data_IF_763886518669
#
_entry.id   IF_763886518669
#
_cell.length_a   1.000
_cell.length_b   1.000
_cell.length_c   1.000
_cell.angle_alpha   90.00
_cell.angle_beta   90.00
_cell.angle_gamma   90.00
#
_symmetry.space_group_name_H-M   'P 1'
#
loop_
_entity.id
_entity.type
_entity.pdbx_description
1 polymer ?
#
# COMPACT_ATOMS: atom_id res chain seq x y z
N UNK A 1 -45.07 -12.82 35.81
CA UNK A 1 -44.32 -13.67 36.71
C UNK A 1 -43.24 -13.48 36.27
N UNK A 2 -42.36 -13.41 37.46
CA UNK A 2 -41.02 -12.69 37.52
C UNK A 2 -39.84 -14.04 37.38
N UNK A 3 -38.91 -13.95 36.86
CA UNK A 3 -37.71 -14.56 37.34
C UNK A 3 -36.59 -13.74 37.19
N UNK A 4 -35.86 -13.36 38.00
CA UNK A 4 -34.51 -12.72 37.81
C UNK A 4 -33.69 -14.14 38.00
N UNK A 5 -32.62 -14.21 37.04
CA UNK A 5 -30.96 -14.47 37.80
C UNK A 5 -30.41 -13.32 37.30
N UNK A 6 -29.63 -12.44 38.45
CA UNK A 6 -28.22 -12.33 38.20
C UNK A 6 -27.59 -13.41 38.85
N UNK A 7 -26.23 -13.31 38.55
CA UNK A 7 -25.14 -13.59 38.67
C UNK A 7 -23.84 -13.50 37.68
N UNK A 8 -23.00 -13.15 38.20
CA UNK A 8 -22.17 -12.43 39.17
C UNK A 8 -20.13 -12.10 38.14
N UNK A 9 -20.32 -11.12 38.60
CA UNK A 9 -18.86 -10.18 38.84
C UNK A 9 -18.11 -10.91 39.13
N UNK A 10 -16.97 -11.89 38.42
CA UNK A 10 -15.40 -12.14 39.00
C UNK A 10 -14.35 -11.32 38.65
N UNK A 11 -14.35 -10.47 39.36
CA UNK A 11 -12.41 -9.72 39.07
C UNK A 11 -11.89 -10.82 39.28
N UNK A 12 -10.44 -11.06 38.39
CA UNK A 12 -9.69 -11.80 38.30
C UNK A 12 -8.31 -10.39 38.60
N UNK A 13 -7.94 -10.09 39.55
CA UNK A 13 -6.75 -9.62 39.63
C UNK A 13 -5.35 -10.32 39.01
N UNK A 14 -4.74 -9.59 38.13
CA UNK A 14 -3.84 -10.41 37.84
C UNK A 14 -2.65 -9.70 38.69
N UNK A 15 -1.77 -10.59 39.45
CA UNK A 15 -0.81 -10.34 39.91
C UNK A 15 0.58 -10.09 39.14
N UNK A 16 1.23 -8.82 39.05
CA UNK A 16 2.25 -8.60 38.40
C UNK A 16 3.61 -9.31 39.52
N UNK A 17 4.35 -10.23 38.97
CA UNK A 17 5.73 -10.80 39.77
C UNK A 17 6.17 -9.99 39.30
N UNK A 18 6.64 -9.10 40.07
CA UNK A 18 8.22 -8.65 39.92
C UNK A 18 9.70 -9.76 40.29
N UNK A 19 10.16 -9.99 39.12
CA UNK A 19 11.71 -11.33 39.16
C UNK A 19 12.32 -10.32 39.47
N UNK A 20 12.98 -9.04 40.45
CA UNK A 20 13.91 -8.91 40.41
C UNK A 20 15.05 -10.27 40.53
N UNK A 21 15.90 -10.34 39.79
CA UNK A 21 17.13 -11.39 40.06
C UNK A 21 18.68 -10.10 40.35
N UNK A 22 19.01 -10.26 41.82
CA UNK A 22 20.16 -9.40 42.25
C UNK A 22 21.47 -10.47 42.36
N UNK A 23 22.12 -10.25 41.01
CA UNK A 23 23.52 -11.18 41.24
C UNK A 23 24.72 -10.05 41.92
N UNK A 24 24.82 -10.82 43.28
CA UNK A 24 25.29 -10.06 43.77
C UNK A 24 27.29 -10.23 43.33
N UNK A 25 27.40 -9.82 42.92
CA UNK A 25 29.13 -9.90 42.78
C UNK A 25 29.86 -9.35 43.64
N UNK A 26 30.78 -9.73 44.79
CA UNK A 26 31.29 -9.17 45.31
C UNK A 26 33.23 -8.93 44.99
N UNK A 27 33.49 -8.10 45.01
CA UNK A 27 35.04 -7.17 44.59
C UNK A 27 35.08 -5.90 45.16
N UNK A 28 35.78 -6.15 46.09
CA UNK A 28 36.45 -5.82 46.95
C UNK A 28 37.32 -4.38 46.01
N UNK A 29 37.05 -2.93 46.25
CA UNK A 29 37.90 -1.96 46.32
C UNK A 29 38.58 -1.13 45.24
N UNK A 30 37.80 -0.63 44.14
CA UNK A 30 37.55 1.15 43.97
C UNK A 30 36.90 2.33 44.37
N UNK A 31 37.17 3.24 44.32
CA UNK A 31 35.72 4.08 44.04
C UNK A 31 35.88 4.37 42.80
N UNK A 32 34.56 5.07 42.11
CA UNK A 32 34.42 5.49 41.73
C UNK A 32 33.49 5.27 40.09
N UNK A 33 32.81 4.02 40.21
CA UNK A 33 31.76 3.72 39.16
C UNK A 33 30.85 3.57 39.54
N UNK A 34 29.22 4.89 39.34
CA UNK A 34 28.13 5.14 39.19
C UNK A 34 27.57 4.41 38.08
N UNK A 35 27.27 2.79 38.59
CA UNK A 35 26.60 1.93 37.14
C UNK A 35 25.51 3.16 36.80
N UNK A 36 25.53 4.23 35.99
CA UNK A 36 24.54 4.74 34.82
C UNK A 36 23.51 3.25 35.00
N UNK A 37 22.12 3.60 35.37
CA UNK A 37 21.00 2.32 34.55
C UNK A 37 20.99 2.70 33.50
N UNK A 38 21.67 1.09 32.62
CA UNK A 38 21.36 1.41 31.57
C UNK A 38 19.45 0.85 30.96
N UNK A 39 19.00 2.22 30.76
CA UNK A 39 17.55 2.03 30.86
C UNK A 39 17.46 0.98 29.70
N UNK A 40 16.77 -0.25 29.71
CA UNK A 40 16.45 -1.20 28.88
C UNK A 40 15.55 -0.53 27.57
N UNK A 41 16.82 0.08 26.65
CA UNK A 41 15.88 0.30 25.48
C UNK A 41 14.87 -1.12 25.34
N UNK A 42 13.47 -0.92 25.19
CA UNK A 42 12.49 -1.75 24.73
C UNK A 42 12.55 -1.61 23.20
N UNK A 43 13.84 -2.17 22.83
CA UNK A 43 13.71 -2.50 21.68
C UNK A 43 12.67 -3.16 20.83
N UNK A 44 11.67 -2.80 20.06
CA UNK A 44 10.90 -3.53 19.18
C UNK A 44 11.54 -4.69 18.48
N UNK A 45 11.18 -6.07 18.43
CA UNK A 45 11.81 -6.98 17.74
C UNK A 45 11.85 -6.56 16.40
N UNK A 46 12.85 -6.81 15.52
CA UNK A 46 13.17 -6.30 14.64
C UNK A 46 13.31 -7.66 13.57
N UNK A 47 12.32 -7.77 12.62
CA UNK A 47 12.11 -9.20 11.86
C UNK A 47 12.15 -9.03 10.43
N UNK A 48 12.53 -9.97 9.60
CA UNK A 48 12.99 -9.85 8.23
C UNK A 48 11.64 -9.58 7.34
N UNK A 49 11.66 -8.66 6.45
CA UNK A 49 10.65 -8.27 5.46
C UNK A 49 10.83 -7.94 4.14
N UNK A 50 10.04 -8.31 3.16
CA UNK A 50 9.98 -8.05 1.54
C UNK A 50 8.92 -7.32 0.75
N UNK A 51 9.69 -6.46 0.15
CA UNK A 51 8.62 -5.82 -0.70
C UNK A 51 9.15 -5.91 -1.90
N UNK A 52 7.76 -6.02 -2.75
CA UNK A 52 7.74 -6.01 -4.32
C UNK A 52 7.08 -5.14 -4.91
N UNK A 53 7.64 -4.76 -6.00
CA UNK A 53 6.89 -4.07 -7.28
C UNK A 53 6.45 -4.37 -8.32
N UNK A 54 5.63 -3.95 -9.01
CA UNK A 54 5.58 -3.99 -10.52
C UNK A 54 6.16 -3.31 -11.11
N UNK A 55 6.90 -3.78 -12.25
CA UNK A 55 7.74 -3.29 -13.69
C UNK A 55 7.02 -2.79 -14.05
N UNK A 56 7.12 -1.56 -14.95
CA UNK A 56 6.96 -1.28 -16.45
C UNK A 56 7.12 -2.53 -17.37
N UNK A 57 5.97 -3.11 -18.19
CA UNK A 57 6.22 -4.19 -18.93
C UNK A 57 6.20 -3.56 -20.23
N UNK A 58 6.40 -2.48 -20.29
CA UNK A 58 6.21 -1.41 -21.83
C UNK A 58 6.51 -0.07 -21.67
N UNK A 59 7.26 0.69 -22.43
CA UNK A 59 7.42 1.84 -23.05
C UNK A 59 5.94 2.61 -22.60
N UNK A 60 4.90 2.41 -22.92
CA UNK A 60 3.66 2.75 -23.12
C UNK A 60 2.81 2.99 -21.30
N UNK A 61 3.70 2.52 -20.67
CA UNK A 61 2.94 2.56 -19.06
C UNK A 61 3.18 3.50 -18.68
N UNK A 62 1.71 4.02 -18.20
CA UNK A 62 1.46 5.44 -17.83
C UNK A 62 2.41 6.31 -16.56
N UNK A 63 2.61 5.18 -15.62
CA UNK A 63 3.46 5.42 -14.41
C UNK A 63 4.22 4.36 -14.37
N UNK A 64 5.48 4.93 -13.12
CA UNK A 64 6.81 3.95 -12.89
C UNK A 64 6.74 3.96 -11.31
N UNK A 65 6.67 2.94 -10.70
CA UNK A 65 7.05 3.15 -9.25
C UNK A 65 8.57 3.14 -9.19
N UNK A 66 9.38 4.36 -9.15
CA UNK A 66 10.60 4.35 -9.09
C UNK A 66 11.33 4.22 -8.43
N UNK A 67 10.91 4.58 -6.79
CA UNK A 67 11.44 4.27 -5.65
C UNK A 67 10.38 3.66 -4.59
N UNK A 68 10.94 2.58 -3.35
CA UNK A 68 10.17 2.51 -1.84
C UNK A 68 11.30 3.21 -0.55
N UNK A 69 10.66 3.99 0.17
CA UNK A 69 11.62 3.68 1.29
C UNK A 69 10.62 3.66 2.55
N UNK A 70 11.59 2.85 3.70
CA UNK A 70 10.85 2.47 5.29
C UNK A 70 11.74 3.36 5.79
N UNK A 71 10.98 4.06 6.57
CA UNK A 71 11.93 5.15 7.70
C UNK A 71 12.53 5.92 6.82
N UNK A 72 12.30 6.24 5.90
CA UNK A 72 13.12 7.38 4.84
C UNK A 72 14.51 7.25 3.76
N UNK A 73 14.99 5.74 4.22
CA UNK A 73 15.68 4.67 4.06
C UNK A 73 15.50 3.91 2.49
N UNK A 74 15.87 4.28 1.31
CA UNK A 74 15.36 3.51 -0.07
C UNK A 74 16.27 2.40 0.19
N UNK A 75 14.58 1.02 -0.41
CA UNK A 75 14.88 -0.66 0.06
C UNK A 75 15.25 -0.98 -1.25
N UNK A 76 15.73 -1.93 -1.62
CA UNK A 76 15.57 -2.53 -2.90
C UNK A 76 14.80 -3.66 -3.15
N UNK A 77 13.46 -3.00 -3.61
CA UNK A 77 12.13 -3.66 -3.65
C UNK A 77 12.41 -4.76 -4.85
N UNK A 78 12.19 -5.70 -4.75
CA UNK A 78 11.60 -7.60 -6.00
C UNK A 78 11.15 -6.91 -7.13
N UNK A 79 11.17 -7.19 -8.43
CA UNK A 79 10.73 -6.81 -9.73
C UNK A 79 9.90 -7.51 -10.26
N UNK A 80 8.41 -7.90 -10.10
CA UNK A 80 8.05 -8.07 -11.03
C UNK A 80 8.07 -7.48 -12.38
N UNK A 81 8.44 -8.68 -13.55
CA UNK A 81 8.11 -8.66 -15.26
C UNK A 81 7.08 -9.36 -15.89
N UNK A 82 5.73 -8.94 -15.31
CA UNK A 82 4.55 -9.41 -15.53
C UNK A 82 4.59 -11.07 -15.01
N UNK A 83 3.28 -11.82 -15.21
CA UNK A 83 2.43 -12.37 -14.43
C UNK A 83 3.00 -13.51 -13.89
N UNK A 84 5.10 -13.78 -14.21
CA UNK A 84 5.01 -15.38 -13.88
C UNK A 84 7.01 -15.34 -13.30
N UNK A 85 7.27 -14.34 -13.66
CA UNK A 85 8.87 -13.62 -13.19
C UNK A 85 8.90 -12.79 -11.94
N UNK A 86 8.44 -13.00 -10.42
CA UNK A 86 9.49 -11.90 -9.46
C UNK A 86 10.83 -12.24 -8.94
N UNK A 87 11.87 -11.12 -9.59
CA UNK A 87 13.41 -10.99 -9.20
C UNK A 87 12.83 -11.24 -7.75
N UNK A 88 13.27 -11.71 -6.81
CA UNK A 88 12.99 -11.48 -5.36
C UNK A 88 13.98 -10.00 -5.12
N UNK A 89 13.10 -9.06 -4.20
CA UNK A 89 13.93 -8.23 -3.61
C UNK A 89 15.26 -8.64 -2.79
N UNK A 90 15.95 -7.36 -2.36
CA UNK A 90 16.31 -7.84 -1.07
C UNK A 90 15.80 -8.03 0.25
N UNK A 91 15.75 -9.03 1.13
CA UNK A 91 14.96 -8.66 2.55
C UNK A 91 15.96 -7.56 3.07
N UNK A 92 14.79 -6.89 4.32
CA UNK A 92 15.54 -5.77 4.74
C UNK A 92 15.22 -6.52 6.51
N UNK A 93 15.80 -5.31 7.26
CA UNK A 93 15.13 -5.56 9.04
C UNK A 93 14.42 -4.62 9.55
N UNK A 94 12.96 -4.62 9.64
CA UNK A 94 12.25 -3.74 10.09
C UNK A 94 11.68 -4.19 11.63
N UNK A 95 10.93 -3.40 12.25
CA UNK A 95 9.80 -3.21 13.29
C UNK A 95 8.29 -4.33 13.05
N UNK A 96 7.85 -4.51 13.79
CA UNK A 96 6.33 -5.10 13.55
C UNK A 96 5.41 -3.60 13.12
N UNK A 97 6.02 -2.30 12.68
CA UNK A 97 5.24 -1.19 12.00
C UNK A 97 6.03 -1.16 10.77
N UNK A 98 6.73 -1.77 10.23
CA UNK A 98 7.23 -1.43 9.57
C UNK A 98 6.66 -0.58 8.07
N UNK A 99 5.14 -1.11 7.49
CA UNK A 99 4.25 -0.65 6.56
C UNK A 99 3.37 0.69 6.97
N UNK A 100 3.94 1.62 8.19
CA UNK A 100 3.47 2.88 8.63
C UNK A 100 4.45 3.37 7.92
N UNK A 101 5.72 3.35 7.76
CA UNK A 101 7.26 3.95 7.58
C UNK A 101 7.26 3.95 5.86
N UNK A 102 6.53 3.15 5.20
CA UNK A 102 6.95 2.53 3.89
C UNK A 102 5.99 4.30 3.11
N UNK A 103 6.94 4.77 2.44
CA UNK A 103 6.88 5.67 1.35
C UNK A 103 6.98 5.21 -0.18
N UNK A 104 5.75 5.30 -1.13
CA UNK A 104 6.11 4.66 -2.55
C UNK A 104 6.05 6.14 -3.59
N UNK A 105 7.03 6.21 -4.23
CA UNK A 105 7.09 6.80 -5.39
C UNK A 105 6.33 6.48 -7.20
N UNK A 106 5.67 7.32 -7.19
CA UNK A 106 5.37 6.87 -8.68
C UNK A 106 5.21 8.33 -9.39
N UNK A 107 6.11 7.96 -10.49
CA UNK A 107 6.27 9.22 -11.50
C UNK A 107 5.64 8.70 -13.01
N UNK A 108 4.88 9.93 -13.02
CA UNK A 108 4.52 10.16 -14.38
C UNK A 108 4.99 10.33 -15.57
N UNK A 109 4.83 9.06 -16.50
CA UNK A 109 5.39 9.14 -17.66
C UNK A 109 4.62 9.76 -19.06
N UNK A 110 3.51 9.97 -18.48
CA UNK A 110 3.08 10.59 -19.69
C UNK A 110 2.96 12.13 -19.86
N UNK A 111 2.44 12.92 -21.01
CA UNK A 111 2.05 14.19 -21.31
C UNK A 111 0.71 15.15 -20.54
N UNK A 112 0.66 14.45 -20.02
CA UNK A 112 -0.99 14.45 -19.19
C UNK A 112 -0.96 14.63 -17.76
N UNK A 113 -1.48 15.47 -17.06
CA UNK A 113 -1.80 15.60 -15.63
C UNK A 113 -2.19 14.31 -15.39
N UNK A 114 -2.07 13.74 -14.20
CA UNK A 114 -3.12 12.66 -13.43
C UNK A 114 -3.73 13.38 -12.30
N UNK A 115 -4.94 13.16 -12.16
CA UNK A 115 -5.87 13.63 -11.58
C UNK A 115 -6.26 12.95 -10.23
N UNK A 116 -6.00 11.46 -10.03
CA UNK A 116 -6.45 10.43 -9.52
C UNK A 116 -5.07 9.21 -9.48
N UNK A 117 -4.57 8.91 -8.52
CA UNK A 117 -3.70 7.65 -8.42
C UNK A 117 -4.26 6.68 -8.00
N UNK A 118 -4.11 5.50 -8.24
CA UNK A 118 -4.52 4.38 -7.46
C UNK A 118 -3.25 3.45 -7.20
N UNK A 119 -2.99 2.76 -6.21
CA UNK A 119 -1.89 1.75 -6.12
C UNK A 119 -2.23 0.75 -5.30
N UNK A 120 -2.32 -0.76 -5.81
CA UNK A 120 -2.68 -1.49 -4.68
C UNK A 120 -1.50 -2.22 -4.02
N UNK A 121 -1.74 -2.15 -2.70
CA UNK A 121 -1.08 -3.13 -1.57
C UNK A 121 -1.88 -4.73 -1.85
N UNK A 122 -1.16 -5.39 -1.99
CA UNK A 122 -1.26 -7.08 -2.05
C UNK A 122 -0.62 -8.08 -1.05
N UNK A 123 -1.57 -8.59 -0.59
CA UNK A 123 -0.64 -9.02 1.68
C UNK A 123 -0.34 -10.64 1.15
N UNK A 124 0.35 -11.11 0.13
CA UNK A 124 0.69 -12.62 0.14
C UNK A 124 0.73 -13.00 0.90
N UNK A 125 1.40 -12.80 2.58
CA UNK A 125 1.19 -13.27 3.89
C UNK A 125 -0.50 -13.97 4.12
N UNK A 126 -1.40 -13.15 3.38
CA UNK A 126 -2.84 -13.60 4.02
C UNK A 126 -3.38 -14.19 2.57
N UNK A 127 -2.73 -15.45 2.68
CA UNK A 127 -3.80 -16.53 1.12
C UNK A 127 -3.23 -17.58 1.63
N UNK A 128 -4.00 -18.92 1.40
CA UNK A 128 -3.66 -19.88 1.61
C UNK A 128 -2.16 -21.26 0.43
N UNK A 129 -1.98 -20.17 -0.11
CA UNK A 129 -0.72 -20.09 -0.99
C UNK A 129 -1.19 -20.67 -2.17
N UNK A 130 -2.32 -20.99 -2.30
CA UNK A 130 -3.06 -21.49 -3.85
C UNK A 130 -2.88 -20.79 -4.88
N UNK A 131 -2.48 -21.51 -5.95
CA UNK A 131 -2.46 -20.70 -6.76
C UNK A 131 -4.05 -20.93 -7.84
N UNK A 132 -4.58 -19.69 -7.71
CA UNK A 132 -5.22 -18.79 -8.60
C UNK A 132 -6.62 -18.28 -7.18
N UNK A 133 -6.43 -17.84 -6.04
CA UNK A 133 -7.26 -17.75 -4.64
C UNK A 133 -6.75 -16.14 -4.68
N UNK A 134 -7.65 -15.01 -4.70
CA UNK A 134 -7.42 -13.88 -4.42
C UNK A 134 -6.55 -13.40 -3.28
N UNK A 135 -4.85 -12.81 -3.65
CA UNK A 135 -4.75 -12.55 -2.16
C UNK A 135 -5.53 -10.97 -1.40
N UNK A 136 -5.52 -11.03 -0.36
CA UNK A 136 -5.97 -10.01 0.37
C UNK A 136 -5.37 -8.56 0.11
N UNK A 137 -6.14 -7.58 -0.35
CA UNK A 137 -5.37 -5.79 -0.84
C UNK A 137 -6.09 -5.41 -0.49
N UNK A 138 -5.45 -4.08 -0.30
CA UNK A 138 -5.59 -2.52 0.02
C UNK A 138 -5.89 -1.36 -1.33
N UNK A 139 -6.51 -0.87 -1.56
CA UNK A 139 -6.15 0.57 -2.81
C UNK A 139 -5.94 1.40 -2.48
N UNK A 140 -5.26 1.75 -2.75
CA UNK A 140 -4.75 3.12 -1.71
C UNK A 140 -5.20 4.01 -3.34
N UNK A 141 -5.78 5.48 -3.03
CA UNK A 141 -6.17 6.37 -3.85
C UNK A 141 -5.90 7.68 -3.57
N UNK A 142 -5.12 8.03 -4.04
CA UNK A 142 -4.44 9.80 -4.30
C UNK A 142 -5.25 10.19 -4.95
N UNK A 143 -6.34 11.62 -4.57
CA UNK A 143 -6.82 12.15 -5.52
C UNK A 143 -8.16 12.09 -5.47
N UNK A 144 -9.16 12.93 -6.18
CA UNK A 144 -10.38 12.61 -6.45
C UNK A 144 -10.81 11.96 -7.54
N UNK A 145 -11.08 10.90 -7.71
CA UNK A 145 -12.00 10.35 -9.22
C UNK A 145 -12.64 10.94 -9.59
N UNK A 146 -12.66 11.43 -11.12
CA UNK A 146 -13.22 11.98 -11.96
C UNK A 146 -14.53 11.98 -12.28
N UNK A 147 -15.93 12.49 -11.74
CA UNK A 147 -17.10 12.26 -12.28
C UNK A 147 -17.86 11.48 -13.09
N UNK A 148 -17.08 11.08 -14.49
CA UNK A 148 -17.01 10.46 -15.83
C UNK A 148 -16.93 8.88 -14.74
N UNK A 149 -15.39 8.88 -14.16
CA UNK A 149 -15.54 7.43 -13.48
C UNK A 149 -16.15 6.82 -12.35
N UNK A 150 -17.08 7.65 -11.65
CA UNK A 150 -17.80 7.01 -10.66
C UNK A 150 -19.55 6.74 -11.18
N UNK A 151 -19.24 5.28 -11.86
CA UNK A 151 -20.54 4.68 -12.49
C UNK A 151 -19.88 2.97 -12.53
N UNK A 152 -20.72 2.28 -11.84
CA UNK A 152 -20.25 0.85 -12.05
C UNK A 152 -21.06 0.65 -13.46
N UNK A 153 -20.84 -1.06 -13.60
CA UNK A 153 -21.81 -1.63 -15.23
C UNK A 153 -23.10 -0.99 -15.47
N UNK A 154 -23.90 -1.29 -14.48
CA UNK A 154 -25.35 -1.11 -14.66
C UNK A 154 -25.40 0.52 -14.70
N UNK A 155 -24.45 1.08 -14.59
CA UNK A 155 -25.14 2.50 -14.20
C UNK A 155 -25.50 3.30 -12.69
N UNK A 156 -25.01 2.36 -12.29
CA UNK A 156 -25.34 3.26 -10.61
C UNK A 156 -24.25 4.31 -10.73
N UNK A 157 -24.73 5.45 -10.17
CA UNK A 157 -23.45 5.99 -9.42
C UNK A 157 -22.83 5.75 -8.27
N UNK A 158 -21.62 5.77 -8.38
CA UNK A 158 -20.62 5.69 -7.03
C UNK A 158 -21.43 7.28 -6.04
N UNK A 159 -20.84 7.63 -4.60
CA UNK A 159 -21.03 8.18 -4.09
C UNK A 159 -19.03 8.96 -4.84
N UNK A 160 -18.90 10.18 -4.79
CA UNK A 160 -17.62 10.67 -4.44
C UNK A 160 -16.91 10.73 -3.11
N UNK A 161 -15.92 10.36 -3.17
CA UNK A 161 -15.39 10.41 -1.30
C UNK A 161 -15.22 11.83 -1.59
N UNK A 162 -16.07 12.97 -0.64
CA UNK A 162 -15.56 14.11 -0.52
C UNK A 162 -14.44 14.63 0.58
N UNK A 163 -13.64 13.63 1.40
CA UNK A 163 -12.94 13.99 2.07
C UNK A 163 -11.50 14.30 1.51
N UNK A 164 -11.71 13.61 0.11
CA UNK A 164 -10.17 13.39 -0.83
C UNK A 164 -9.91 14.37 -1.50
N UNK A 165 -8.34 15.27 -1.17
CA UNK A 165 -7.98 16.29 -1.64
C UNK A 165 -7.54 16.29 -3.06
N UNK A 166 -7.83 17.25 -3.90
CA UNK A 166 -7.57 16.78 -5.43
C UNK A 166 -5.89 16.87 -5.38
N UNK A 167 -5.71 15.75 -6.77
CA UNK A 167 -4.45 15.69 -7.29
C UNK A 167 -4.36 16.55 -8.74
N UNK A 168 -3.32 16.31 -8.63
CA UNK A 168 -2.45 17.38 -9.77
C UNK A 168 -1.25 17.01 -10.16
N UNK A 169 -1.05 15.65 -10.60
CA UNK A 169 0.41 15.43 -11.13
C UNK A 169 0.76 15.58 -12.35
N UNK A 170 1.63 16.73 -12.23
CA UNK A 170 2.22 16.87 -14.23
C UNK A 170 2.84 16.01 -14.43
N UNK A 171 2.91 16.03 -15.89
CA UNK A 171 3.92 14.97 -16.63
C UNK A 171 5.50 15.28 -16.13
N UNK A 172 6.42 14.16 -15.86
CA UNK A 172 7.59 13.91 -15.64
C UNK A 172 7.66 14.17 -13.73
N UNK A 173 6.79 14.07 -13.60
CA UNK A 173 6.89 14.74 -11.43
C UNK A 173 6.45 13.55 -11.12
N UNK A 174 6.84 13.62 -9.64
CA UNK A 174 6.76 11.97 -8.77
C UNK A 174 5.66 12.64 -7.81
N UNK A 175 4.79 11.63 -7.53
CA UNK A 175 4.24 11.91 -6.26
C UNK A 175 4.36 10.82 -5.39
N UNK A 176 4.55 10.70 -4.00
CA UNK A 176 4.96 10.08 -2.77
C UNK A 176 3.81 10.41 -2.24
N UNK A 177 3.64 8.62 -2.08
CA UNK A 177 2.49 8.51 -1.10
C UNK A 177 2.85 7.69 -0.06
N UNK A 178 2.89 8.55 1.27
CA UNK A 178 2.77 7.17 2.78
C UNK A 178 2.04 6.68 3.18
N UNK A 179 2.35 5.20 3.11
CA UNK A 179 1.28 4.35 3.48
C UNK A 179 0.80 4.66 4.99
N UNK A 180 1.41 5.44 5.57
CA UNK A 180 0.81 6.25 6.92
C UNK A 180 -0.16 6.50 7.34
N UNK A 181 -0.62 7.26 5.84
CA UNK A 181 -1.58 8.16 5.68
C UNK A 181 -3.15 7.13 5.60
N UNK A 182 -2.95 5.59 5.47
CA UNK A 182 -4.26 4.87 5.19
C UNK A 182 -4.13 3.64 5.85
N UNK A 183 -3.35 3.91 6.97
CA UNK A 183 -2.58 2.47 7.65
C UNK A 183 -3.91 2.03 8.95
N UNK A 184 -4.99 2.69 8.90
CA UNK A 184 -5.89 2.56 10.07
C UNK A 184 -6.57 1.60 8.77
N UNK A 185 -7.18 1.91 7.55
CA UNK A 185 -8.04 1.28 6.79
C UNK A 185 -7.17 0.16 6.41
N UNK A 186 -6.22 0.14 6.02
CA UNK A 186 -5.33 -0.79 5.42
C UNK A 186 -5.63 -2.10 6.66
N UNK A 187 -5.39 -2.01 8.00
CA UNK A 187 -5.30 -2.54 9.15
C UNK A 187 -6.51 -3.12 9.36
N UNK A 188 -7.66 -2.68 8.79
CA UNK A 188 -9.25 -2.75 9.26
C UNK A 188 -9.69 -4.09 8.07
N UNK A 189 -8.86 -4.02 6.95
CA UNK A 189 -9.04 -5.57 6.28
C UNK A 189 -8.66 -5.89 6.28
N UNK A 190 -7.24 -6.31 6.88
CA UNK A 190 -5.70 -7.32 7.12
C UNK A 190 -6.48 -7.69 8.16
N UNK A 191 -6.94 -7.21 9.64
CA UNK A 191 -6.79 -7.74 10.60
C UNK A 191 -8.04 -8.85 10.76
N UNK A 192 -8.82 -9.15 10.02
CA UNK A 192 -9.95 -9.53 9.71
C UNK A 192 -9.61 -11.30 9.29
N UNK A 193 -8.06 -10.99 8.90
CA UNK A 193 -7.98 -12.57 8.15
C UNK A 193 -6.72 -12.95 9.29
N UNK A 194 -5.53 -12.02 9.52
CA UNK A 194 -4.06 -12.09 10.07
C UNK A 194 -3.98 -11.05 11.00
N UNK A 195 -3.13 -10.77 12.18
CA UNK A 195 -2.87 -9.56 13.21
C UNK A 195 -1.78 -8.62 12.34
N UNK A 196 -1.94 -7.70 12.36
CA UNK A 196 -1.26 -7.19 11.44
C UNK A 196 0.18 -6.76 11.01
N UNK A 197 0.46 -7.03 12.28
CA UNK A 197 1.57 -7.32 13.20
C UNK A 197 2.76 -8.23 12.46
N UNK A 198 2.10 -9.39 12.07
CA UNK A 198 2.57 -10.56 10.98
C UNK A 198 2.97 -10.52 9.63
N UNK A 199 2.43 -9.38 9.36
CA UNK A 199 2.59 -9.13 7.71
C UNK A 199 4.06 -8.79 7.32
N UNK A 200 4.65 -9.49 6.87
CA UNK A 200 6.18 -9.97 6.19
C UNK A 200 6.25 -9.44 5.01
N UNK A 201 5.64 -9.34 4.20
CA UNK A 201 5.15 -9.38 2.30
C UNK A 201 4.61 -8.07 2.29
N UNK A 202 4.75 -7.44 1.28
CA UNK A 202 3.84 -6.28 0.20
C UNK A 202 4.27 -6.44 -1.04
N UNK A 203 3.42 -6.76 -2.17
CA UNK A 203 3.57 -6.94 -3.42
C UNK A 203 2.77 -5.22 -3.33
N UNK A 204 3.24 -4.23 -4.40
CA UNK A 204 2.88 -3.01 -4.64
C UNK A 204 2.28 -3.15 -6.14
N UNK A 205 1.72 -3.07 -6.59
CA UNK A 205 0.89 -3.00 -7.90
C UNK A 205 0.59 -1.89 -8.73
N UNK A 206 0.18 -1.06 -9.08
CA UNK A 206 -0.38 0.15 -10.28
C UNK A 206 -1.46 -0.57 -10.60
N UNK A 207 -2.39 0.61 -10.08
CA UNK A 207 -3.65 0.29 -9.96
C UNK A 207 -4.22 0.75 -11.32
N UNK A 208 -5.49 2.11 -10.92
CA UNK A 208 -5.81 2.72 -12.33
C UNK A 208 -4.85 4.23 -11.61
N UNK A 209 -5.55 5.37 -13.34
CA UNK A 209 -4.65 6.09 -13.08
C UNK A 209 -5.59 7.24 -14.41
N UNK A 210 -6.08 8.17 -13.21
CA UNK A 210 -7.01 8.76 -14.58
C UNK A 210 -6.50 10.39 -14.37
N UNK A 211 -6.49 10.79 -15.67
CA UNK A 211 -6.27 11.82 -16.19
C UNK A 211 -7.19 12.85 -16.94
N UNK A 212 -6.61 13.77 -16.75
CA UNK A 212 -7.47 15.27 -17.22
C UNK A 212 -7.85 15.03 -19.03
N UNK A 213 -9.13 15.52 -19.09
CA UNK A 213 -9.97 15.13 -20.23
C UNK A 213 -10.18 13.76 -20.52
N UNK A 214 -10.62 12.93 -19.01
CA UNK A 214 -11.75 12.07 -19.45
C UNK A 214 -10.87 10.65 -19.67
N UNK A 215 -9.71 10.40 -19.59
CA UNK A 215 -8.85 9.29 -19.83
C UNK A 215 -8.38 8.55 -18.85
N UNK A 216 -8.10 7.17 -18.62
CA UNK A 216 -7.83 6.32 -17.44
C UNK A 216 -7.17 5.13 -18.38
N UNK A 217 -5.93 4.79 -17.62
CA UNK A 217 -5.04 4.03 -18.00
C UNK A 217 -4.66 3.25 -16.37
N UNK A 218 -4.77 1.63 -16.56
CA UNK A 218 -5.54 0.47 -15.69
C UNK A 218 -4.11 -0.38 -15.72
N UNK A 219 -3.37 -0.86 -15.07
CA UNK A 219 -2.58 -0.85 -14.33
C UNK A 219 -1.78 -2.52 -14.98
N UNK A 220 -2.82 -3.06 -13.76
CA UNK A 220 -3.33 -4.60 -14.29
C UNK A 220 -3.60 -5.07 -15.82
N UNK A 221 -3.85 -4.36 -16.58
CA UNK A 221 -4.31 -4.85 -17.98
C UNK A 221 -3.53 -3.75 -19.00
N UNK A 222 -2.51 -2.75 -18.60
CA UNK A 222 -1.76 -2.00 -19.63
C UNK A 222 -2.15 -1.19 -20.72
N UNK A 223 -3.07 -1.37 -20.38
CA UNK A 223 -4.21 -0.20 -21.52
C UNK A 223 -4.66 1.08 -20.88
N UNK A 224 -4.68 2.38 -22.43
CA UNK A 224 -5.83 3.37 -21.79
C UNK A 224 -6.85 2.87 -22.29
N UNK A 225 -8.13 3.92 -21.09
CA UNK A 225 -9.40 3.94 -22.54
C UNK A 225 -10.07 5.10 -21.87
N UNK A 226 -11.21 5.15 -22.39
CA UNK A 226 -11.73 6.75 -22.46
C UNK A 226 -13.03 6.38 -22.39
N UNK A 227 -14.31 6.88 -21.53
CA UNK A 227 -15.84 6.45 -21.04
C UNK A 227 -16.43 6.54 -22.55
N UNK A 228 -17.40 5.86 -22.36
CA UNK A 228 -17.96 5.48 -23.69
C UNK A 228 -19.17 7.10 -23.63
N UNK A 229 -19.43 7.80 -24.63
CA UNK A 229 -20.77 8.75 -24.80
C UNK A 229 -22.06 8.46 -24.43
N UNK A 230 -22.85 8.53 -23.47
CA UNK A 230 -24.19 7.79 -23.05
C UNK A 230 -23.94 6.73 -22.17
N UNK A 231 -23.04 5.57 -22.08
CA UNK A 231 -23.15 4.40 -21.79
C UNK A 231 -21.98 4.71 -20.14
N UNK A 232 -22.64 5.32 -19.09
CA UNK A 232 -21.99 5.75 -18.16
C UNK A 232 -21.69 4.16 -17.56
N UNK A 233 -19.95 4.25 -17.00
CA UNK A 233 -19.65 2.72 -16.66
C UNK A 233 -18.79 2.00 -17.58
N UNK A 234 -19.16 2.20 -19.07
CA UNK A 234 -18.27 1.80 -20.22
C UNK A 234 -17.44 2.87 -20.13
N UNK A 235 -16.41 1.98 -20.90
CA UNK A 235 -15.34 2.24 -21.25
C UNK A 235 -14.58 1.75 -22.45
N UNK A 236 -14.49 2.18 -23.89
CA UNK A 236 -13.87 1.94 -24.68
C UNK A 236 -12.23 1.87 -24.39
N UNK A 237 -11.68 0.54 -24.67
CA UNK A 237 -10.07 0.16 -24.89
C UNK A 237 -9.40 1.21 -26.33
N UNK A 238 -8.36 1.69 -25.91
CA UNK A 238 -7.77 2.30 -26.53
C UNK A 238 -6.60 1.40 -27.62
N UNK A 239 -5.75 1.29 -28.75
CA UNK A 239 -5.12 0.54 -29.24
C UNK A 239 -3.56 0.41 -28.17
N UNK A 240 -3.22 -0.79 -28.16
CA UNK A 240 -2.52 -1.13 -27.03
C UNK A 240 -1.07 -0.77 -27.01
N UNK A 241 -0.74 0.20 -28.30
CA UNK A 241 0.53 1.15 -28.54
C UNK A 241 0.23 2.56 -27.91
N UNK A 242 -1.03 2.79 -28.25
CA UNK A 242 -1.63 4.09 -27.73
C UNK A 242 -0.67 4.61 -26.34
N UNK A 243 -0.16 5.95 -26.05
CA UNK A 243 0.57 6.31 -25.51
C UNK A 243 0.21 8.33 -25.68
N UNK A 244 -0.07 8.60 -24.65
CA UNK A 244 -0.48 9.92 -24.40
C UNK A 244 0.78 10.88 -24.67
N UNK A 245 0.82 11.52 -25.38
CA UNK A 245 2.25 12.08 -26.05
C UNK A 245 3.26 11.59 -27.34
N UNK A 246 2.33 10.84 -27.81
CA UNK A 246 3.24 10.43 -29.31
C UNK A 246 2.29 11.32 -30.30
N UNK A 247 2.88 12.18 -30.40
CA UNK A 247 1.96 13.02 -31.52
C UNK A 247 1.78 12.59 -32.98
N UNK A 248 2.44 11.37 -33.39
CA UNK A 248 2.02 10.56 -34.23
C UNK A 248 0.61 9.45 -34.12
N UNK A 249 0.60 9.24 -33.33
CA UNK A 249 -0.89 8.17 -32.57
C UNK A 249 -2.20 9.19 -33.21
N UNK A 250 -2.51 10.68 -32.81
CA UNK A 250 -3.81 11.24 -33.09
C UNK A 250 -4.53 11.36 -34.75
N UNK A 251 -4.14 10.18 -34.88
CA UNK A 251 -5.54 10.15 -36.49
C UNK A 251 -6.37 9.88 -36.27
N UNK A 252 -7.56 9.84 -35.10
CA UNK A 252 -9.25 9.60 -35.10
C UNK A 252 -8.99 8.82 -36.53
N UNK A 253 -9.54 7.16 -36.54
CA UNK A 253 -10.59 7.25 -37.66
C UNK A 253 -11.62 7.53 -37.44
N UNK A 254 -11.76 8.73 -38.63
CA UNK A 254 -13.22 9.34 -38.62
C UNK A 254 -13.48 8.25 -39.98
#
# INVERSE_FOLDING_TARGET
MANIRQQSKQHMKVVAGMFAALVWIGLSGRPGWRAVPVAAATGKSLGTKLANVDEPITRFDAVVITKLTVGGQQIDAGRSTGAREISPGTPFQADEDWLKNVSIFVTNRTNKVIVCAEVELLFPDIGDGSVGRPTTGYTISVGQRPEWSLYYRDGTKMLPDATRKPLSLAPGKTLEIPVADYINQIQSVVEEKLPFLQITRVNISRGSFYFEGGMRWEGSSHYYSVPETGHPGYYTKLASNYFPGDPGQYRARE
#
